data_IF_414642731708
#
_entry.id   IF_414642731708
#
_cell.length_a   1.000
_cell.length_b   1.000
_cell.length_c   1.000
_cell.angle_alpha   90.00
_cell.angle_beta   90.00
_cell.angle_gamma   90.00
#
_symmetry.space_group_name_H-M   'P 1'
#
loop_
_entity.id
_entity.type
_entity.pdbx_description
1 polymer ?
#
# COMPACT_ATOMS: atom_id res chain seq x y z
N UNK A 1 -0.71 -13.81 -21.14
CA UNK A 1 -1.66 -13.07 -20.06
C UNK A 1 -3.34 -13.08 -20.80
N UNK A 2 -3.97 -13.66 -20.04
CA UNK A 2 -5.46 -13.23 -20.33
C UNK A 2 -6.29 -12.62 -18.97
N UNK A 3 -7.49 -12.46 -19.79
CA UNK A 3 -9.02 -11.91 -18.54
C UNK A 3 -10.20 -12.35 -18.05
N UNK A 4 -10.42 -12.71 -17.02
CA UNK A 4 -12.10 -13.61 -16.87
C UNK A 4 -12.97 -12.00 -16.37
N UNK A 5 -13.76 -12.33 -16.62
CA UNK A 5 -14.64 -11.35 -16.31
C UNK A 5 -16.07 -11.92 -15.35
N UNK A 6 -16.15 -11.70 -14.43
CA UNK A 6 -17.13 -12.41 -13.50
C UNK A 6 -18.52 -11.41 -12.82
N UNK A 7 -19.46 -11.43 -13.25
CA UNK A 7 -20.47 -10.62 -12.28
C UNK A 7 -21.15 -11.35 -11.21
N UNK A 8 -20.99 -11.20 -10.03
CA UNK A 8 -21.30 -11.93 -8.87
C UNK A 8 -22.48 -11.30 -8.51
N UNK A 9 -24.08 -11.85 -8.35
CA UNK A 9 -25.51 -10.98 -8.08
C UNK A 9 -25.07 -11.16 -6.51
N UNK A 10 -25.27 -9.67 -5.74
CA UNK A 10 -25.13 -9.42 -4.62
C UNK A 10 -25.98 -10.04 -3.26
N UNK A 11 -27.16 -10.21 -3.95
CA UNK A 11 -28.21 -10.78 -3.44
C UNK A 11 -28.53 -12.88 -2.94
N UNK A 12 -28.06 -13.20 -4.17
CA UNK A 12 -27.65 -14.48 -5.07
C UNK A 12 -26.45 -15.03 -5.61
N UNK A 13 -25.29 -15.05 -4.72
CA UNK A 13 -23.87 -15.41 -5.32
C UNK A 13 -23.57 -16.63 -5.80
N UNK A 14 -24.70 -17.91 -5.43
CA UNK A 14 -23.88 -18.85 -5.37
C UNK A 14 -23.26 -19.88 -6.35
N UNK A 15 -24.32 -19.78 -7.03
CA UNK A 15 -23.68 -20.04 -9.19
C UNK A 15 -22.38 -19.66 -9.26
N UNK A 16 -22.26 -18.35 -9.52
CA UNK A 16 -21.38 -17.29 -10.15
C UNK A 16 -20.08 -17.41 -8.89
N UNK A 17 -20.42 -17.18 -7.68
CA UNK A 17 -19.11 -17.64 -6.78
C UNK A 17 -18.48 -18.58 -6.65
N UNK A 18 -18.90 -19.89 -6.87
CA UNK A 18 -18.44 -21.16 -6.77
C UNK A 18 -17.60 -20.88 -8.02
N UNK A 19 -18.10 -20.61 -9.31
CA UNK A 19 -17.22 -20.39 -10.44
C UNK A 19 -16.06 -19.91 -10.10
N UNK A 20 -16.44 -18.85 -10.51
CA UNK A 20 -15.13 -17.54 -9.82
C UNK A 20 -13.99 -18.87 -8.50
N UNK A 21 -14.49 -18.93 -7.46
CA UNK A 21 -14.03 -19.92 -6.66
C UNK A 21 -12.95 -21.29 -7.29
N UNK A 22 -13.58 -21.61 -8.22
CA UNK A 22 -12.50 -23.14 -9.23
C UNK A 22 -11.87 -22.23 -9.79
N UNK A 23 -12.20 -21.18 -10.66
CA UNK A 23 -11.00 -20.77 -11.50
C UNK A 23 -9.64 -20.03 -10.96
N UNK A 24 -10.27 -19.40 -9.59
CA UNK A 24 -8.77 -18.90 -8.74
C UNK A 24 -8.12 -20.20 -8.58
N UNK A 25 -8.63 -21.78 -8.03
CA UNK A 25 -8.23 -22.36 -7.69
C UNK A 25 -7.25 -23.08 -8.45
N UNK A 26 -7.87 -23.20 -9.71
CA UNK A 26 -7.14 -23.77 -11.12
C UNK A 26 -6.29 -22.91 -11.59
N UNK A 27 -6.09 -21.49 -11.59
CA UNK A 27 -5.46 -20.51 -12.36
C UNK A 27 -4.40 -19.90 -11.83
N UNK A 28 -3.23 -19.62 -12.40
CA UNK A 28 -2.44 -18.77 -11.45
C UNK A 28 -2.65 -17.00 -11.82
N UNK A 29 -3.22 -16.83 -10.76
CA UNK A 29 -3.87 -15.38 -10.61
C UNK A 29 -2.92 -14.13 -10.84
N UNK A 30 -2.79 -13.41 -11.65
CA UNK A 30 -1.95 -12.04 -11.35
C UNK A 30 -3.18 -11.35 -10.55
N UNK A 31 -3.91 -10.63 -10.89
CA UNK A 31 -4.68 -9.67 -10.20
C UNK A 31 -5.74 -9.94 -10.31
N UNK A 32 -6.64 -9.13 -8.58
CA UNK A 32 -8.33 -9.25 -9.01
C UNK A 32 -8.71 -8.20 -8.92
N UNK A 33 -9.57 -7.37 -9.60
CA UNK A 33 -10.09 -6.24 -9.64
C UNK A 33 -11.29 -6.41 -9.28
N UNK A 34 -12.05 -5.44 -8.01
CA UNK A 34 -13.54 -6.01 -7.82
C UNK A 34 -14.59 -4.20 -8.20
N UNK A 35 -15.68 -4.34 -8.69
CA UNK A 35 -16.16 -3.06 -8.48
C UNK A 35 -17.80 -3.54 -7.71
N UNK A 36 -18.17 -3.13 -6.99
CA UNK A 36 -19.74 -2.86 -6.47
C UNK A 36 -20.71 -2.37 -7.93
N UNK A 37 -21.20 -3.00 -8.63
CA UNK A 37 -22.45 -2.04 -8.96
C UNK A 37 -23.66 -2.35 -8.59
N UNK A 38 -23.99 -0.80 -7.89
CA UNK A 38 -25.37 -0.70 -7.17
C UNK A 38 -26.45 -0.63 -8.25
N UNK A 39 -27.58 -1.65 -8.15
CA UNK A 39 -28.63 -1.56 -9.19
C UNK A 39 -29.74 -2.33 -8.39
N UNK A 40 -30.10 -1.84 -7.15
CA UNK A 40 -31.09 -2.51 -6.01
C UNK A 40 -31.01 -4.09 -5.86
N UNK A 41 -32.05 -4.71 -6.73
CA UNK A 41 -32.15 -6.04 -6.35
C UNK A 41 -31.17 -6.84 -7.85
N UNK A 42 -30.97 -5.99 -8.11
CA UNK A 42 -30.04 -6.58 -9.06
C UNK A 42 -28.34 -6.11 -9.32
N UNK A 43 -28.02 -5.66 -8.34
CA UNK A 43 -26.77 -5.29 -7.47
C UNK A 43 -25.67 -6.62 -7.62
N UNK A 44 -24.60 -6.54 -8.50
CA UNK A 44 -23.73 -7.20 -8.34
C UNK A 44 -22.27 -6.62 -8.40
N UNK A 45 -21.23 -7.74 -7.92
CA UNK A 45 -19.77 -7.39 -7.76
C UNK A 45 -19.25 -7.93 -9.40
N UNK A 46 -18.94 -6.88 -10.29
CA UNK A 46 -18.35 -7.04 -11.56
C UNK A 46 -16.60 -7.24 -10.95
N UNK A 47 -16.43 -8.55 -11.65
CA UNK A 47 -14.81 -9.17 -11.26
C UNK A 47 -14.20 -8.87 -12.16
N UNK A 48 -12.82 -8.82 -12.55
CA UNK A 48 -12.05 -9.09 -13.48
C UNK A 48 -10.55 -9.88 -13.02
N UNK A 49 -10.06 -10.84 -13.33
CA UNK A 49 -9.53 -11.58 -12.72
C UNK A 49 -7.80 -11.70 -14.12
N UNK A 50 -7.04 -11.15 -14.07
CA UNK A 50 -6.09 -11.21 -14.57
C UNK A 50 -5.18 -12.71 -14.71
N UNK A 51 -4.97 -13.18 -15.59
CA UNK A 51 -4.25 -15.04 -15.06
C UNK A 51 -2.92 -14.86 -15.76
N UNK A 52 -1.70 -15.16 -15.87
CA UNK A 52 -0.35 -15.68 -16.33
C UNK A 52 -0.95 -17.54 -16.86
N UNK A 53 0.14 -17.71 -18.19
CA UNK A 53 -0.14 -18.88 -18.55
C UNK A 53 0.70 -19.93 -17.75
N UNK A 54 0.30 -20.72 -17.46
CA UNK A 54 1.06 -21.97 -16.94
C UNK A 54 0.32 -22.55 -15.71
N UNK A 55 0.31 -23.93 -15.81
CA UNK A 55 -0.27 -24.67 -14.21
C UNK A 55 0.42 -24.34 -13.17
N UNK A 56 -0.10 -24.29 -11.89
CA UNK A 56 0.66 -24.56 -10.79
C UNK A 56 0.82 -22.89 -9.87
N UNK A 57 1.13 -22.40 -8.25
CA UNK A 57 0.99 -21.72 -7.27
C UNK A 57 1.28 -20.66 -7.91
N UNK A 58 0.85 -19.28 -7.28
CA UNK A 58 1.22 -17.96 -7.67
C UNK A 58 2.64 -17.87 -7.16
N UNK A 59 3.87 -16.98 -7.82
CA UNK A 59 4.52 -16.05 -6.82
C UNK A 59 4.24 -15.51 -5.96
N UNK A 60 4.98 -15.68 -4.59
CA UNK A 60 5.05 -14.94 -3.42
C UNK A 60 4.78 -13.51 -3.51
N UNK A 61 5.40 -12.73 -4.82
CA UNK A 61 5.20 -11.77 -4.97
C UNK A 61 3.79 -11.08 -4.93
N UNK A 62 2.44 -11.79 -5.44
CA UNK A 62 1.63 -11.17 -5.42
C UNK A 62 0.42 -11.85 -3.98
N UNK A 63 0.81 -12.14 -3.07
CA UNK A 63 -0.16 -11.43 -1.82
C UNK A 63 0.08 -10.10 -1.44
N UNK A 64 0.99 -9.36 -1.83
CA UNK A 64 1.12 -8.08 -1.41
C UNK A 64 -0.03 -7.13 -1.34
N UNK A 65 -1.52 -7.26 -1.67
CA UNK A 65 -2.72 -6.40 -1.95
C UNK A 65 -3.73 -7.10 -1.88
N UNK A 66 -3.85 -7.43 -0.31
CA UNK A 66 -5.19 -6.47 0.60
C UNK A 66 -5.24 -6.40 1.96
N UNK A 67 -4.83 -5.97 2.72
CA UNK A 67 -5.00 -6.29 3.77
C UNK A 67 -4.39 -6.48 5.45
N UNK A 68 -3.63 -7.52 4.90
CA UNK A 68 -2.93 -7.89 5.91
C UNK A 68 -1.03 -8.47 5.94
N UNK A 69 -0.67 -7.19 4.82
CA UNK A 69 0.89 -6.89 5.77
C UNK A 69 0.83 -6.89 6.80
N UNK A 70 1.87 -8.16 7.50
CA UNK A 70 1.49 -7.97 9.32
C UNK A 70 2.08 -6.61 9.68
N UNK A 71 0.87 -5.86 10.16
CA UNK A 71 1.15 -4.48 10.68
C UNK A 71 2.56 -4.38 11.62
N UNK A 72 3.23 -3.53 10.82
CA UNK A 72 4.83 -3.91 11.14
C UNK A 72 4.53 -3.11 12.86
N UNK A 73 4.18 -3.39 13.73
CA UNK A 73 4.25 -2.95 15.04
C UNK A 73 5.61 -1.95 15.13
N UNK A 74 6.08 -0.74 14.46
CA UNK A 74 7.22 -0.44 14.37
C UNK A 74 7.30 0.27 16.00
N UNK A 75 6.46 0.39 17.27
CA UNK A 75 6.83 0.06 18.11
C UNK A 75 8.12 -1.12 18.39
N UNK A 76 7.99 -2.26 17.98
CA UNK A 76 8.73 -2.99 18.28
C UNK A 76 10.00 -3.53 17.68
N UNK A 77 9.84 -2.58 16.75
CA UNK A 77 10.99 -2.02 15.58
C UNK A 77 11.78 -0.97 15.59
N UNK A 78 11.81 0.08 16.66
CA UNK A 78 11.90 1.32 16.80
C UNK A 78 12.38 1.54 18.65
N UNK A 79 13.53 1.85 18.87
CA UNK A 79 13.44 2.68 20.05
C UNK A 79 12.46 3.50 20.83
N UNK A 80 12.27 3.68 21.41
CA UNK A 80 10.99 5.49 22.10
C UNK A 80 11.21 6.24 21.72
N UNK A 81 12.85 6.62 21.68
CA UNK A 81 13.30 7.94 21.01
C UNK A 81 12.88 8.33 19.33
N UNK A 82 13.52 7.49 18.68
CA UNK A 82 12.82 6.78 17.23
C UNK A 82 11.41 6.46 17.02
N UNK A 83 10.89 5.76 17.81
CA UNK A 83 9.17 5.97 17.54
C UNK A 83 8.64 7.23 17.85
N UNK A 84 9.12 8.34 18.74
CA UNK A 84 8.31 9.87 18.94
C UNK A 84 8.86 9.83 17.45
N UNK A 85 9.88 10.80 17.28
CA UNK A 85 10.12 10.77 15.72
C UNK A 85 9.39 10.40 14.81
N UNK A 86 8.79 9.04 14.58
CA UNK A 86 8.49 8.33 13.61
C UNK A 86 6.88 8.84 13.61
N UNK A 87 6.23 9.28 14.87
CA UNK A 87 4.89 9.59 15.02
C UNK A 87 4.88 10.95 14.57
N UNK A 88 5.73 11.93 14.41
CA UNK A 88 5.14 13.24 14.57
C UNK A 88 5.56 13.30 12.67
N UNK A 89 6.81 12.37 12.01
CA UNK A 89 6.56 12.27 10.92
C UNK A 89 5.25 11.63 9.68
N UNK A 90 4.16 10.75 10.34
CA UNK A 90 3.20 10.05 10.51
C UNK A 90 2.59 11.22 10.48
N UNK A 91 2.08 12.19 11.28
CA UNK A 91 1.47 13.06 11.41
C UNK A 91 1.46 14.47 10.58
N UNK A 92 2.87 14.27 10.09
CA UNK A 92 3.09 15.31 8.89
C UNK A 92 2.76 14.82 7.43
N UNK A 93 2.49 13.53 7.16
CA UNK A 93 2.19 13.18 6.12
C UNK A 93 0.94 12.76 5.94
N UNK A 94 0.45 12.98 7.30
CA UNK A 94 -1.02 12.95 7.27
C UNK A 94 -1.92 14.23 6.84
N UNK A 95 -1.15 15.12 7.73
CA UNK A 95 -1.81 16.75 6.98
C UNK A 95 -1.48 17.18 5.44
N UNK A 96 -0.01 16.46 4.78
CA UNK A 96 0.06 16.51 3.38
C UNK A 96 -0.86 15.67 2.59
N UNK A 97 -1.43 14.65 3.20
CA UNK A 97 -1.91 13.85 2.07
C UNK A 97 -3.59 14.57 2.13
N UNK A 98 -3.53 14.82 3.20
CA UNK A 98 -5.11 15.68 3.55
C UNK A 98 -5.09 16.54 2.59
N UNK A 99 -4.33 17.81 2.82
CA UNK A 99 -4.23 19.08 1.82
C UNK A 99 -4.10 19.01 0.25
N UNK A 100 -3.71 17.88 -0.13
CA UNK A 100 -3.43 16.89 -1.45
C UNK A 100 -4.64 16.73 -1.88
N UNK A 101 -5.36 15.94 -1.25
CA UNK A 101 -6.08 14.88 -1.21
C UNK A 101 -5.83 13.47 -1.57
N UNK A 102 -4.61 13.04 -1.63
CA UNK A 102 -3.72 11.68 -1.57
C UNK A 102 -4.28 10.98 -0.79
N UNK A 103 -3.55 9.84 -1.40
CA UNK A 103 -3.71 8.65 -0.32
C UNK A 103 -1.96 8.99 1.14
N UNK A 104 -2.23 8.47 1.95
CA UNK A 104 -0.75 9.12 2.84
C UNK A 104 -0.06 8.25 2.03
N UNK A 105 0.19 6.87 1.90
CA UNK A 105 1.32 6.06 0.70
C UNK A 105 1.84 6.61 0.00
N UNK A 106 0.89 7.38 -1.11
CA UNK A 106 1.25 8.17 -2.27
C UNK A 106 2.66 9.08 -1.42
N UNK A 107 2.61 10.02 -0.40
CA UNK A 107 3.55 11.17 0.02
C UNK A 107 5.08 10.07 0.27
N UNK A 108 4.34 8.97 1.58
CA UNK A 108 5.53 8.04 2.11
C UNK A 108 4.92 7.01 2.71
N UNK A 109 5.77 5.59 2.20
CA UNK A 109 4.84 4.67 3.05
C UNK A 109 5.68 4.77 4.49
N UNK A 110 4.83 3.95 5.47
CA UNK A 110 5.41 3.80 6.93
C UNK A 110 6.73 3.23 6.54
N UNK A 111 7.23 2.18 5.64
CA UNK A 111 8.48 1.51 5.93
C UNK A 111 9.75 2.78 5.97
N UNK A 112 9.42 3.52 4.74
CA UNK A 112 10.00 4.70 4.09
C UNK A 112 10.69 5.45 5.29
N UNK A 113 9.16 5.64 6.29
CA UNK A 113 8.94 6.75 7.59
C UNK A 113 10.39 6.26 8.31
N UNK A 114 9.80 5.09 8.77
CA UNK A 114 11.30 4.38 9.83
C UNK A 114 12.64 4.11 9.26
N UNK A 115 12.89 4.28 7.97
CA UNK A 115 13.82 4.02 7.24
C UNK A 115 14.46 5.28 7.47
N UNK A 116 13.64 6.66 7.12
CA UNK A 116 14.22 7.74 7.50
C UNK A 116 14.40 7.60 9.00
N UNK A 117 14.04 7.52 9.80
CA UNK A 117 14.73 7.79 11.27
C UNK A 117 15.80 6.79 11.78
N UNK A 118 15.44 5.66 11.47
CA UNK A 118 16.72 4.86 11.36
C UNK A 118 17.99 5.16 11.09
N UNK A 119 17.66 5.57 9.96
CA UNK A 119 19.25 5.95 8.61
C UNK A 119 19.53 7.61 9.51
N UNK A 120 18.77 8.19 10.14
CA UNK A 120 18.93 9.70 10.87
C UNK A 120 19.09 10.55 9.53
N UNK A 121 18.26 10.40 8.62
CA UNK A 121 18.28 11.15 7.09
C UNK A 121 18.14 12.81 7.48
N UNK A 122 19.46 13.47 7.34
CA UNK A 122 19.31 14.90 6.89
C UNK A 122 19.58 15.87 5.85
N UNK A 123 20.07 15.02 5.04
CA UNK A 123 20.31 15.65 3.70
C UNK A 123 19.03 14.89 2.48
N UNK A 124 18.96 15.66 1.23
CA UNK A 124 18.37 15.54 0.54
C UNK A 124 18.90 13.94 -0.62
N UNK A 125 20.12 14.26 -0.30
CA UNK A 125 20.57 12.83 -0.78
C UNK A 125 20.62 11.78 -0.22
N UNK A 126 20.44 11.61 1.22
CA UNK A 126 20.17 10.23 1.83
C UNK A 126 18.30 10.23 1.90
N UNK A 127 17.81 11.29 1.41
CA UNK A 127 16.29 10.95 1.72
C UNK A 127 16.01 10.13 0.39
N UNK A 128 17.06 10.45 -0.78
CA UNK A 128 17.03 10.08 -2.13
C UNK A 128 17.69 8.60 -2.58
N UNK A 129 18.42 8.48 -1.35
CA UNK A 129 18.82 7.10 -1.25
C UNK A 129 17.54 5.47 -0.60
N UNK A 130 16.65 6.17 0.15
CA UNK A 130 15.55 5.74 0.25
C UNK A 130 14.72 4.85 -0.82
N UNK A 131 15.12 3.22 -0.77
CA UNK A 131 14.09 2.85 -1.70
C UNK A 131 12.34 3.13 -1.51
N UNK A 132 12.27 3.18 -3.22
CA UNK A 132 11.07 3.65 -3.54
C UNK A 132 10.44 4.96 -3.13
N UNK A 133 12.13 5.86 -3.03
CA UNK A 133 11.51 7.18 -2.95
C UNK A 133 12.39 7.85 -4.40
N UNK A 134 11.12 8.28 -5.25
CA UNK A 134 11.29 9.09 -6.10
C UNK A 134 11.82 10.48 -6.60
N UNK A 135 12.24 11.14 -7.30
CA UNK A 135 12.46 12.41 -7.62
C UNK A 135 11.79 13.33 -7.65
N UNK A 136 10.28 12.78 -8.23
CA UNK A 136 9.20 13.90 -7.64
C UNK A 136 8.60 14.02 -6.45
N UNK A 137 8.98 12.55 -5.19
CA UNK A 137 8.63 12.72 -3.59
C UNK A 137 9.55 14.03 -3.24
N UNK A 138 10.59 13.66 -3.73
CA UNK A 138 12.28 14.65 -3.34
C UNK A 138 11.71 16.12 -3.15
N UNK A 139 11.68 16.89 -4.89
CA UNK A 139 11.16 17.49 -5.01
C UNK A 139 9.80 18.24 -4.20
N UNK A 140 9.16 17.54 -4.29
CA UNK A 140 7.33 18.12 -3.83
C UNK A 140 7.61 18.09 -1.97
N UNK A 141 8.40 17.15 -1.37
CA UNK A 141 8.32 16.38 0.16
C UNK A 141 8.88 16.99 1.12
N UNK A 142 10.83 16.90 -0.12
CA UNK A 142 11.62 16.39 0.75
C UNK A 142 11.90 17.36 1.80
N UNK A 143 12.01 18.84 1.86
CA UNK A 143 12.08 19.69 2.26
C UNK A 143 10.94 19.59 4.16
N UNK A 144 9.59 19.74 3.59
CA UNK A 144 9.23 19.54 5.09
C UNK A 144 9.99 18.24 5.60
N UNK A 145 9.59 17.18 5.28
CA UNK A 145 10.63 16.42 6.51
C UNK A 145 11.80 16.74 6.39
N UNK A 146 12.54 16.89 5.88
CA UNK A 146 14.31 17.10 6.54
C UNK A 146 14.00 18.11 7.78
N UNK A 147 12.90 19.34 7.98
CA UNK A 147 13.06 20.37 8.82
C UNK A 147 12.79 19.76 10.03
N UNK A 148 11.56 18.69 9.82
CA UNK A 148 10.80 17.74 11.20
C UNK A 148 12.17 16.69 11.83
N UNK A 149 13.24 16.14 10.77
CA UNK A 149 13.82 15.20 11.17
C UNK A 149 15.55 15.71 11.75
N UNK A 150 15.48 17.13 11.46
CA UNK A 150 16.36 18.17 11.69
C UNK A 150 16.11 18.24 13.24
N UNK A 151 14.80 18.60 13.36
CA UNK A 151 14.36 19.10 14.57
C UNK A 151 14.53 18.46 15.89
N UNK A 152 14.02 16.59 15.13
CA UNK A 152 13.43 15.84 16.11
C UNK A 152 14.78 14.99 16.30
N UNK A 153 16.27 15.24 15.81
CA UNK A 153 17.56 14.23 15.93
C UNK A 153 18.03 15.21 16.48
N UNK A 154 18.20 16.58 16.57
CA UNK A 154 19.26 17.43 17.29
C UNK A 154 19.69 16.81 18.63
N UNK A 155 21.14 17.30 18.40
CA UNK A 155 21.54 16.87 19.87
C UNK A 155 20.66 17.75 20.54
N UNK A 156 20.24 17.53 21.63
CA UNK A 156 19.92 18.33 23.24
C UNK A 156 21.50 19.43 23.82
#
# INVERSE_FOLDING_TARGET
MSYRFFAIPACNPGAAEAELNQLLAASRVLSVERQLVAAGEASFWAICVSLAPGPGPLPDALKADQGSARRIDYREVLNDADFAVFVQLRALRKSIAESEAVAQYAVFTNEQLANMVRGRVRTLEALGAIDGVGPARLERYAERFLAVLQQALAPA
#
